data_IF_258174365938
#
_entry.id   IF_258174365938
#
_cell.length_a   1.000
_cell.length_b   1.000
_cell.length_c   1.000
_cell.angle_alpha   90.00
_cell.angle_beta   90.00
_cell.angle_gamma   90.00
#
_symmetry.space_group_name_H-M   'P 1'
#
loop_
_entity.id
_entity.type
_entity.pdbx_description
1 polymer ?
#
# COMPACT_ATOMS: atom_id res chain seq x y z
N UNK A 1 5.23 -29.67 13.61
CA UNK A 1 6.72 -29.39 13.85
C UNK A 1 6.54 -27.87 14.09
N UNK A 2 6.66 -27.60 15.63
CA UNK A 2 6.73 -26.19 16.00
C UNK A 2 8.23 -25.86 15.21
N UNK A 3 7.90 -24.65 14.42
CA UNK A 3 9.55 -23.87 14.03
C UNK A 3 9.98 -23.70 15.42
N UNK A 4 11.51 -24.33 15.77
CA UNK A 4 12.17 -24.08 16.66
C UNK A 4 12.55 -22.82 16.96
N UNK A 5 12.79 -21.76 16.23
CA UNK A 5 13.17 -20.40 16.35
C UNK A 5 11.69 -19.30 16.93
N UNK A 6 10.60 -20.25 17.10
CA UNK A 6 9.66 -19.45 17.88
C UNK A 6 9.47 -19.78 19.09
N UNK A 7 10.54 -20.04 19.15
CA UNK A 7 11.11 -20.42 21.45
C UNK A 7 11.91 -19.46 21.82
N UNK A 8 11.89 -19.52 23.08
CA UNK A 8 12.90 -18.67 23.98
C UNK A 8 12.44 -16.99 24.19
N UNK A 9 12.64 -16.53 25.16
CA UNK A 9 12.85 -15.41 26.12
C UNK A 9 12.17 -14.29 24.77
N UNK A 10 13.01 -13.98 24.04
CA UNK A 10 12.67 -13.05 23.05
C UNK A 10 11.35 -13.43 22.10
N UNK A 11 10.61 -13.75 22.09
CA UNK A 11 9.36 -14.40 21.44
C UNK A 11 8.14 -14.28 22.63
N UNK A 12 8.88 -14.75 23.69
CA UNK A 12 7.38 -14.98 24.80
C UNK A 12 7.01 -13.80 25.27
N UNK A 13 8.37 -13.00 25.56
CA UNK A 13 8.02 -11.35 25.74
C UNK A 13 7.36 -10.35 24.77
N UNK A 14 7.85 -11.05 23.35
CA UNK A 14 7.16 -10.40 21.96
C UNK A 14 5.53 -10.69 22.28
N UNK A 15 4.94 -11.99 22.53
CA UNK A 15 3.68 -12.32 22.54
C UNK A 15 2.77 -11.42 23.97
N UNK A 16 3.66 -11.12 24.62
CA UNK A 16 3.27 -9.90 25.90
C UNK A 16 2.85 -8.95 25.00
N UNK A 17 3.32 -8.56 24.89
CA UNK A 17 3.58 -7.02 23.98
C UNK A 17 2.11 -7.25 22.97
N UNK A 18 1.99 -8.17 22.12
CA UNK A 18 1.10 -8.72 20.65
C UNK A 18 0.17 -9.21 20.57
N UNK A 19 0.25 -10.42 21.40
CA UNK A 19 -0.57 -11.48 21.07
C UNK A 19 -1.28 -11.85 21.99
N UNK A 20 -1.89 -10.92 23.03
CA UNK A 20 -2.93 -11.18 24.26
C UNK A 20 -4.21 -10.26 23.66
N UNK A 21 -5.49 -10.75 23.99
CA UNK A 21 -6.40 -9.57 24.42
C UNK A 21 -6.04 -8.60 24.98
N UNK A 22 -6.67 -6.84 24.55
CA UNK A 22 -6.11 -5.98 25.34
C UNK A 22 -4.39 -5.55 25.29
N UNK A 23 -3.24 -6.37 24.71
CA UNK A 23 -2.56 -5.95 24.69
C UNK A 23 -2.15 -4.52 24.55
N UNK A 24 -0.87 -4.23 24.96
CA UNK A 24 -0.35 -3.07 24.81
C UNK A 24 -0.56 -2.39 23.32
N UNK A 25 -0.28 -3.02 22.03
CA UNK A 25 -0.25 -3.44 20.77
C UNK A 25 -1.67 -3.03 20.11
N UNK A 26 -2.81 -3.53 21.00
CA UNK A 26 -3.73 -3.93 20.47
C UNK A 26 -4.48 -2.32 20.99
N UNK A 27 -3.93 -1.26 22.33
CA UNK A 27 -4.31 -0.51 22.72
C UNK A 27 -3.78 0.64 22.16
N UNK A 28 -2.63 0.37 21.48
CA UNK A 28 -1.71 1.55 20.69
C UNK A 28 -2.40 1.80 19.61
N UNK A 29 -2.44 0.61 18.65
CA UNK A 29 -2.41 0.26 17.20
C UNK A 29 -3.82 -0.23 16.56
N UNK A 30 -4.24 -0.51 17.00
CA UNK A 30 -5.79 -1.06 16.76
C UNK A 30 -6.74 -0.39 15.40
N UNK A 31 -6.31 1.10 15.42
CA UNK A 31 -6.68 1.68 14.38
C UNK A 31 -5.79 1.98 12.92
N UNK A 32 -4.47 1.18 13.27
CA UNK A 32 -3.77 0.96 12.36
C UNK A 32 -3.55 -0.39 11.49
N UNK A 33 -3.78 -1.63 12.81
CA UNK A 33 -3.83 -2.92 12.08
C UNK A 33 -4.53 -3.73 11.95
N UNK A 34 -4.59 -4.48 10.48
CA UNK A 34 -5.22 -5.62 10.63
C UNK A 34 -5.70 -7.04 11.31
N UNK A 35 -6.77 -7.59 11.57
CA UNK A 35 -6.77 -8.82 11.90
C UNK A 35 -6.87 -8.99 13.93
N UNK A 36 -6.77 -9.95 14.52
CA UNK A 36 -6.73 -9.94 16.38
C UNK A 36 -5.30 -10.56 16.60
N UNK A 37 -5.56 -9.67 17.84
CA UNK A 37 -4.07 -9.87 18.62
C UNK A 37 -3.68 -11.04 19.53
N UNK A 38 -5.02 -11.81 19.20
CA UNK A 38 -5.14 -13.31 19.84
C UNK A 38 -4.77 -14.05 18.72
N UNK A 39 -5.34 -13.71 17.36
CA UNK A 39 -4.78 -14.96 16.40
C UNK A 39 -3.46 -14.34 15.84
N UNK A 40 -2.34 -13.86 16.57
CA UNK A 40 -0.92 -13.06 16.59
C UNK A 40 -1.10 -12.11 15.13
N UNK A 41 -2.06 -11.78 14.60
CA UNK A 41 -2.16 -11.17 13.65
C UNK A 41 -1.34 -9.77 13.66
N UNK A 42 -1.31 -9.57 14.73
CA UNK A 42 -0.32 -8.27 15.46
C UNK A 42 1.17 -8.28 15.26
N UNK A 43 1.65 -9.32 15.87
CA UNK A 43 3.06 -9.93 16.78
C UNK A 43 3.54 -10.44 14.92
N UNK A 44 2.38 -11.02 13.82
CA UNK A 44 3.28 -11.22 12.89
C UNK A 44 3.57 -9.87 11.98
N UNK A 45 2.48 -8.99 11.57
CA UNK A 45 2.63 -8.06 10.84
C UNK A 45 3.89 -7.12 11.72
N UNK A 46 4.01 -6.83 12.72
CA UNK A 46 5.41 -6.15 13.46
C UNK A 46 6.72 -6.79 13.30
N UNK A 47 6.61 -8.36 13.04
CA UNK A 47 7.96 -8.87 13.02
C UNK A 47 8.33 -8.85 11.29
N UNK A 48 7.43 -8.80 10.36
CA UNK A 48 7.64 -8.80 9.02
C UNK A 48 8.17 -6.96 8.79
N UNK A 49 7.77 -6.17 9.70
CA UNK A 49 8.58 -5.20 9.81
C UNK A 49 9.57 -4.67 10.28
N UNK A 50 9.60 -5.44 11.41
CA UNK A 50 11.03 -5.41 11.77
C UNK A 50 11.97 -6.13 11.04
N UNK A 51 11.94 -6.95 10.52
CA UNK A 51 12.69 -8.38 9.01
C UNK A 51 13.13 -7.16 8.39
N UNK A 52 12.58 -6.46 7.48
CA UNK A 52 12.48 -5.97 6.86
C UNK A 52 13.73 -4.20 7.01
N UNK A 53 12.88 -3.97 8.09
CA UNK A 53 13.64 -2.92 8.67
C UNK A 53 15.32 -3.07 8.71
N UNK A 54 15.73 -4.42 9.22
CA UNK A 54 16.97 -4.95 9.42
C UNK A 54 17.31 -5.20 8.07
N UNK A 55 16.72 -5.46 7.33
CA UNK A 55 17.47 -5.92 5.79
C UNK A 55 17.08 -7.26 5.72
N UNK A 56 16.65 -7.88 6.48
CA UNK A 56 16.05 -9.41 6.65
C UNK A 56 14.84 -9.67 5.77
N UNK A 57 15.19 -10.45 5.03
CA UNK A 57 14.00 -11.01 3.85
C UNK A 57 13.20 -11.55 4.62
N UNK A 58 13.51 -12.64 5.52
CA UNK A 58 12.35 -13.71 6.04
C UNK A 58 12.65 -13.72 7.54
N UNK A 59 11.25 -13.76 8.13
CA UNK A 59 11.07 -13.86 9.25
C UNK A 59 11.50 -14.65 10.72
N UNK A 60 11.75 -15.88 9.58
CA UNK A 60 12.10 -17.32 10.47
C UNK A 60 13.42 -16.67 10.68
N UNK A 61 14.20 -16.15 9.76
CA UNK A 61 15.86 -16.02 9.63
C UNK A 61 15.80 -14.75 11.09
N UNK A 62 14.98 -13.35 10.92
CA UNK A 62 14.69 -12.62 11.86
C UNK A 62 14.88 -13.16 13.27
N UNK A 63 13.70 -14.10 13.45
CA UNK A 63 13.25 -15.03 14.81
C UNK A 63 14.51 -15.93 15.28
N UNK A 64 15.31 -16.47 14.32
CA UNK A 64 16.55 -17.09 14.60
C UNK A 64 17.82 -16.25 15.37
N UNK A 65 18.09 -15.11 14.49
CA UNK A 65 18.81 -13.74 14.55
C UNK A 65 18.81 -13.95 16.62
N UNK A 66 17.09 -13.26 16.73
CA UNK A 66 16.88 -12.69 18.19
C UNK A 66 16.43 -13.87 19.21
N UNK A 67 16.33 -15.08 18.93
CA UNK A 67 15.41 -16.06 19.37
C UNK A 67 16.22 -15.88 21.03
N UNK A 68 17.59 -15.77 21.77
CA UNK A 68 17.66 -15.62 22.51
C UNK A 68 17.79 -14.10 23.24
N UNK A 69 17.44 -12.74 22.19
CA UNK A 69 17.59 -11.69 23.01
C UNK A 69 16.79 -12.04 24.13
N UNK A 70 17.07 -11.28 25.48
CA UNK A 70 16.70 -11.11 26.80
C UNK A 70 14.87 -10.48 27.14
N UNK A 71 14.92 -10.07 25.67
CA UNK A 71 13.09 -9.42 25.34
C UNK A 71 13.19 -8.76 24.45
N UNK A 72 12.23 -8.42 24.02
CA UNK A 72 11.57 -7.78 22.75
C UNK A 72 11.54 -5.70 22.26
N UNK A 73 12.11 -5.35 23.60
CA UNK A 73 12.25 -4.24 23.83
C UNK A 73 12.31 -3.35 22.77
N UNK A 74 13.46 -3.94 21.74
CA UNK A 74 13.65 -3.05 20.85
C UNK A 74 13.11 -3.18 19.35
N UNK A 75 11.85 -4.72 19.30
CA UNK A 75 10.87 -4.78 18.67
C UNK A 75 9.58 -3.54 18.99
N UNK A 76 9.63 -3.95 20.49
CA UNK A 76 8.24 -2.70 21.04
C UNK A 76 8.60 -1.38 21.03
N UNK A 77 9.72 -0.66 21.10
CA UNK A 77 9.68 0.59 20.40
C UNK A 77 10.00 1.18 19.04
N UNK A 78 10.46 -0.11 17.83
CA UNK A 78 9.97 0.41 16.66
C UNK A 78 8.75 0.46 16.35
N UNK A 79 7.92 -0.62 17.38
CA UNK A 79 6.13 -0.23 16.75
C UNK A 79 5.66 0.77 17.72
N UNK A 80 6.79 1.62 18.99
CA UNK A 80 5.82 2.44 19.31
C UNK A 80 6.37 3.69 18.16
N UNK A 81 7.36 3.99 17.57
CA UNK A 81 8.23 4.62 16.85
C UNK A 81 6.98 4.56 15.57
N UNK A 82 6.39 3.94 14.65
CA UNK A 82 5.38 3.76 13.91
C UNK A 82 4.52 4.55 14.15
N UNK A 83 3.71 3.88 15.61
CA UNK A 83 2.16 4.70 15.50
C UNK A 83 2.36 6.02 16.09
N UNK A 84 3.48 6.59 16.72
CA UNK A 84 3.41 8.03 16.86
C UNK A 84 3.92 8.57 15.80
N UNK A 85 4.46 8.13 14.76
CA UNK A 85 4.68 8.71 13.49
C UNK A 85 3.46 8.98 12.99
N UNK A 86 2.81 8.47 12.72
CA UNK A 86 1.94 7.80 11.91
C UNK A 86 0.64 9.13 12.73
N UNK A 87 0.59 8.89 13.75
CA UNK A 87 -0.50 10.10 14.33
C UNK A 87 -0.18 11.42 14.48
N UNK A 88 1.82 11.82 14.45
CA UNK A 88 2.31 12.96 14.16
C UNK A 88 2.35 13.29 12.60
N UNK A 89 2.05 12.19 11.38
CA UNK A 89 2.20 12.81 10.44
C UNK A 89 0.65 13.11 9.90
N UNK A 90 -0.54 12.26 10.67
CA UNK A 90 -1.52 12.14 9.81
C UNK A 90 -2.48 12.32 11.27
N UNK A 91 -2.91 13.35 11.97
CA UNK A 91 -3.60 13.94 12.63
C UNK A 91 -5.01 12.60 13.05
N UNK A 92 -5.62 13.30 11.72
CA UNK A 92 -7.07 13.06 11.49
C UNK A 92 -6.94 10.83 11.18
N UNK A 93 -7.95 9.87 12.15
CA UNK A 93 -7.91 9.22 11.59
C UNK A 93 -9.24 8.76 10.29
N UNK A 94 -8.59 8.11 9.52
CA UNK A 94 -9.41 7.10 8.45
C UNK A 94 -9.41 5.81 8.41
N UNK A 95 -10.74 5.62 8.08
CA UNK A 95 -10.30 3.73 8.38
C UNK A 95 -9.92 3.12 6.74
N UNK A 96 -9.26 3.68 5.92
CA UNK A 96 -8.69 3.43 4.68
C UNK A 96 -7.54 3.65 5.38
N UNK A 97 -7.18 3.91 6.40
CA UNK A 97 -5.36 4.25 7.19
C UNK A 97 -5.19 2.28 7.52
N UNK A 98 -6.84 1.77 8.38
CA UNK A 98 -6.27 0.30 8.55
C UNK A 98 -5.56 -0.38 7.63
N UNK A 99 -4.54 -1.41 8.29
CA UNK A 99 -4.13 -2.31 7.60
C UNK A 99 -2.50 -2.26 6.47
N UNK A 100 -2.33 -0.80 6.09
CA UNK A 100 -1.89 -0.47 5.44
C UNK A 100 -0.03 -0.85 6.40
N UNK A 101 0.60 -0.89 4.69
CA UNK A 101 2.27 -1.24 5.16
C UNK A 101 2.88 0.11 5.98
N UNK A 102 2.84 0.48 7.09
CA UNK A 102 3.21 1.27 7.42
C UNK A 102 4.44 1.39 8.23
N UNK A 103 4.80 0.10 8.39
CA UNK A 103 6.50 -0.25 8.49
C UNK A 103 7.26 0.15 7.47
N UNK A 104 7.15 -0.02 6.31
CA UNK A 104 7.57 0.25 4.92
C UNK A 104 7.21 1.82 4.52
N UNK A 105 6.05 1.99 5.09
CA UNK A 105 6.10 3.73 5.08
C UNK A 105 7.25 4.49 5.60
N UNK A 106 7.21 4.31 7.36
CA UNK A 106 7.86 4.51 8.60
C UNK A 106 9.82 4.35 7.98
N UNK A 107 10.10 3.52 7.61
CA UNK A 107 11.58 3.12 7.23
C UNK A 107 11.84 4.04 5.63
N UNK A 108 10.68 3.82 5.09
CA UNK A 108 11.04 5.08 3.99
C UNK A 108 10.85 6.78 4.57
N UNK A 109 10.00 7.33 5.05
CA UNK A 109 9.62 8.18 5.31
C UNK A 109 9.58 8.98 6.57
N UNK A 110 9.57 7.92 7.50
CA UNK A 110 9.82 8.52 9.19
C UNK A 110 10.40 9.59 9.40
N UNK A 111 11.68 10.01 8.26
CA UNK A 111 12.58 11.18 8.72
C UNK A 111 12.28 12.47 7.90
N UNK A 112 11.31 12.22 7.45
CA UNK A 112 11.05 13.53 6.67
C UNK A 112 9.94 14.59 7.73
N UNK A 113 10.06 15.65 7.23
CA UNK A 113 9.42 16.51 8.23
C UNK A 113 8.62 17.61 7.14
N UNK A 114 6.90 17.04 7.37
CA UNK A 114 5.73 17.16 6.82
C UNK A 114 4.85 18.54 7.32
N UNK A 115 4.44 19.53 6.13
CA UNK A 115 3.25 20.54 7.32
C UNK A 115 2.54 19.45 7.05
N UNK A 116 1.95 19.48 7.97
CA UNK A 116 0.58 18.40 8.35
C UNK A 116 -0.94 18.68 8.07
N UNK A 117 -1.07 20.30 7.80
CA UNK A 117 -2.21 20.58 7.27
C UNK A 117 -2.43 20.94 5.80
N UNK A 118 -0.97 21.58 5.54
CA UNK A 118 -0.87 20.71 3.76
C UNK A 118 -1.59 19.18 3.32
N UNK A 119 -0.77 18.29 4.60
CA UNK A 119 -0.67 17.30 3.87
C UNK A 119 -2.25 16.50 3.79
N UNK A 120 -3.09 17.38 5.13
CA UNK A 120 -4.67 16.89 5.62
C UNK A 120 -5.61 17.83 4.41
N UNK A 121 -5.01 18.61 4.08
CA UNK A 121 -5.82 19.41 3.00
C UNK A 121 -6.01 18.52 1.83
N UNK A 122 -4.46 17.94 1.47
CA UNK A 122 -4.41 16.92 0.14
C UNK A 122 -5.10 15.93 0.31
N UNK A 123 -4.89 14.98 1.55
CA UNK A 123 -5.85 13.84 1.77
C UNK A 123 -7.66 14.40 1.47
N UNK A 124 -7.94 15.08 2.16
CA UNK A 124 -9.41 15.68 1.84
C UNK A 124 -9.95 15.94 0.22
N UNK A 125 -9.09 16.39 -0.49
CA UNK A 125 -9.17 16.55 -1.38
C UNK A 125 -9.13 15.10 -2.57
N UNK A 126 -7.96 14.55 -2.11
CA UNK A 126 -8.18 13.04 -2.91
C UNK A 126 -9.32 12.12 -2.69
N UNK A 127 -9.73 12.43 -0.88
CA UNK A 127 -10.90 11.35 -0.80
C UNK A 127 -12.37 11.78 -0.99
N UNK A 128 -12.17 13.30 -1.81
CA UNK A 128 -13.32 13.16 -2.66
C UNK A 128 -13.08 12.97 -4.08
N UNK A 129 -12.15 12.87 -4.16
CA UNK A 129 -12.05 12.48 -5.88
C UNK A 129 -12.36 11.49 -6.14
N UNK A 130 -13.88 11.37 -6.91
CA UNK A 130 -14.06 10.04 -7.48
C UNK A 130 -14.02 9.06 -8.69
N UNK A 131 -12.47 9.78 -8.93
CA UNK A 131 -11.67 8.99 -9.56
C UNK A 131 -10.53 8.19 -9.36
N UNK A 132 -10.64 8.09 -8.00
CA UNK A 132 -9.59 7.24 -6.97
C UNK A 132 -10.29 6.56 -6.51
N UNK A 133 -10.45 5.16 -6.75
CA UNK A 133 -10.74 3.70 -6.88
C UNK A 133 -10.81 3.43 -5.58
N UNK A 134 -8.91 3.56 -5.37
CA UNK A 134 -8.38 2.46 -4.26
C UNK A 134 -8.29 4.06 -3.54
N UNK A 135 -8.76 4.77 -2.05
CA UNK A 135 -8.32 5.29 -1.34
C UNK A 135 -7.35 4.99 -0.25
N UNK A 136 -6.58 4.10 -0.12
CA UNK A 136 -6.13 3.48 0.82
C UNK A 136 -4.30 3.82 0.01
N UNK A 137 -4.60 4.13 -1.03
CA UNK A 137 -3.10 4.59 -1.55
C UNK A 137 -2.84 5.68 -1.67
N UNK A 138 -3.72 6.53 -1.19
CA UNK A 138 -3.70 7.67 -0.88
C UNK A 138 -2.63 8.21 -0.02
N UNK A 139 -2.65 7.76 1.05
CA UNK A 139 -1.24 7.73 2.17
C UNK A 139 0.17 7.81 1.47
N UNK A 140 0.05 6.98 0.73
CA UNK A 140 1.65 6.78 0.19
C UNK A 140 1.93 7.14 -0.85
N UNK A 141 0.74 8.20 -1.77
CA UNK A 141 0.45 9.20 -2.33
C UNK A 141 1.45 10.16 -1.86
N UNK A 142 0.80 10.63 -1.06
CA UNK A 142 1.28 12.32 -0.31
C UNK A 142 2.44 12.10 0.24
N UNK A 143 2.89 10.89 0.67
CA UNK A 143 4.31 10.70 1.11
C UNK A 143 5.54 11.16 0.03
N UNK A 144 5.13 10.15 -1.17
CA UNK A 144 5.99 9.86 -2.23
C UNK A 144 6.12 10.89 -3.10
N UNK A 145 5.06 11.28 -3.13
CA UNK A 145 4.25 11.99 -4.89
C UNK A 145 4.30 11.21 -5.97
N UNK A 146 4.06 9.74 -5.97
CA UNK A 146 4.23 9.04 -7.13
C UNK A 146 3.03 7.95 -7.19
N UNK A 147 2.23 9.21 -8.36
CA UNK A 147 0.95 8.56 -8.79
C UNK A 147 0.55 7.19 -8.81
N UNK A 148 1.59 6.15 -9.15
CA UNK A 148 1.51 4.90 -9.42
C UNK A 148 0.50 4.61 -7.85
N UNK A 149 1.05 5.02 -7.00
CA UNK A 149 0.06 4.56 -5.64
C UNK A 149 -1.38 5.25 -5.72
N UNK A 150 -2.22 6.27 -6.48
CA UNK A 150 -3.06 6.21 -6.77
C UNK A 150 -3.63 5.25 -8.10
N UNK A 151 -4.82 4.58 -7.39
CA UNK A 151 -5.66 3.75 -8.51
C UNK A 151 -6.62 4.54 -9.15
N UNK A 152 -6.24 5.20 -10.08
CA UNK A 152 -7.42 6.22 -11.12
C UNK A 152 -7.71 4.90 -11.87
N UNK A 153 -9.73 5.40 -11.90
CA UNK A 153 -10.25 4.20 -12.75
C UNK A 153 -10.28 4.70 -14.45
N UNK A 154 -9.96 6.19 -14.59
CA UNK A 154 -9.33 6.66 -16.16
C UNK A 154 -7.99 6.96 -16.39
N UNK A 155 -7.61 6.83 -17.48
CA UNK A 155 -6.52 6.98 -17.95
C UNK A 155 -6.55 8.70 -18.18
N UNK A 156 -5.62 9.21 -17.89
CA UNK A 156 -5.25 10.78 -17.89
C UNK A 156 -5.34 11.33 -19.55
N UNK A 157 -4.65 12.38 -19.61
CA UNK A 157 -4.37 12.75 -21.38
C UNK A 157 -3.43 12.76 -21.66
N UNK A 158 -1.88 12.38 -21.06
CA UNK A 158 -0.82 12.22 -21.26
C UNK A 158 -0.98 10.66 -21.56
N UNK A 159 -1.15 9.93 -20.54
CA UNK A 159 -1.18 8.74 -20.64
C UNK A 159 -1.85 8.05 -22.34
N UNK A 160 -3.30 8.61 -22.26
CA UNK A 160 -3.82 8.53 -23.46
C UNK A 160 -3.17 9.21 -25.25
N UNK A 161 -2.19 9.94 -24.88
CA UNK A 161 -1.22 10.41 -26.25
C UNK A 161 -0.47 9.54 -26.09
N UNK A 162 0.36 9.60 -25.04
CA UNK A 162 1.92 8.44 -24.97
C UNK A 162 1.31 7.27 -25.42
N UNK A 163 0.40 6.61 -25.12
CA UNK A 163 -0.46 5.37 -25.83
C UNK A 163 -0.68 5.52 -27.50
N UNK A 164 -1.27 6.02 -27.50
CA UNK A 164 -1.47 6.91 -29.05
C UNK A 164 -0.22 6.58 -30.08
N UNK A 165 0.59 7.38 -29.73
CA UNK A 165 2.07 7.71 -30.41
C UNK A 165 2.97 6.44 -30.38
N UNK A 166 2.62 5.80 -29.39
CA UNK A 166 3.60 4.36 -29.46
C UNK A 166 2.88 3.34 -30.45
N UNK A 167 1.38 3.19 -30.56
CA UNK A 167 0.51 2.99 -31.53
C UNK A 167 0.49 3.21 -32.79
N UNK A 168 1.08 4.43 -32.83
CA UNK A 168 1.07 5.37 -34.42
C UNK A 168 -0.58 5.53 -35.03
N UNK A 169 -1.32 5.37 -33.94
CA UNK A 169 -2.81 5.75 -33.90
C UNK A 169 -3.30 4.06 -34.71
N UNK A 170 -2.82 3.13 -33.99
CA UNK A 170 -3.30 2.16 -34.68
C UNK A 170 -4.44 1.16 -33.73
N UNK A 171 -5.55 1.06 -34.01
CA UNK A 171 -6.18 0.61 -32.87
C UNK A 171 -5.48 -1.11 -32.90
N UNK A 172 -5.75 -1.53 -31.92
CA UNK A 172 -4.58 -2.54 -31.39
C UNK A 172 -5.68 -4.08 -31.59
N UNK A 173 -7.15 -3.60 -31.96
CA UNK A 173 -7.95 -4.75 -32.32
C UNK A 173 -8.02 -4.83 -33.72
N UNK A 174 -8.78 -3.94 -34.48
CA UNK A 174 -8.79 -4.24 -35.93
C UNK A 174 -8.07 -3.98 -36.93
N UNK A 175 -6.80 -3.11 -36.38
CA UNK A 175 -5.30 -2.64 -36.80
C UNK A 175 -5.77 -1.41 -37.89
N UNK A 176 -6.75 -0.75 -37.96
CA UNK A 176 -6.95 0.41 -38.79
C UNK A 176 -6.81 1.65 -38.27
N UNK A 177 -5.63 2.43 -38.62
CA UNK A 177 -5.50 3.90 -38.45
C UNK A 177 -6.56 5.14 -37.86
N UNK A 178 -6.37 5.67 -36.83
CA UNK A 178 -7.75 6.81 -36.32
C UNK A 178 -6.80 7.61 -36.20
N UNK A 179 -7.74 8.92 -35.84
CA UNK A 179 -7.30 10.21 -35.09
C UNK A 179 -7.07 9.96 -33.88
N UNK A 180 -7.11 10.54 -32.89
CA UNK A 180 -6.92 10.21 -30.96
C UNK A 180 -7.80 10.54 -30.70
N UNK A 181 -8.81 11.76 -31.07
CA UNK A 181 -10.25 11.91 -31.07
C UNK A 181 -11.10 10.56 -31.33
N UNK A 182 -11.21 10.04 -32.26
CA UNK A 182 -11.58 8.83 -32.91
C UNK A 182 -11.42 6.97 -32.08
N UNK A 183 -10.29 7.38 -31.17
CA UNK A 183 -10.23 6.38 -29.95
C UNK A 183 -10.13 6.64 -28.43
N UNK A 184 -10.61 5.18 -27.60
CA UNK A 184 -10.82 5.73 -26.52
C UNK A 184 -9.64 4.66 -25.86
N UNK A 185 -9.34 5.16 -24.41
CA UNK A 185 -8.29 4.20 -23.50
C UNK A 185 -9.17 3.14 -22.88
N UNK A 186 -8.41 2.12 -23.04
CA UNK A 186 -8.81 0.98 -22.26
C UNK A 186 -7.83 0.34 -21.83
N UNK A 187 -8.06 -0.19 -20.76
CA UNK A 187 -6.93 -1.36 -20.18
C UNK A 187 -6.75 -2.76 -20.92
N UNK A 188 -5.51 -3.06 -21.22
CA UNK A 188 -5.00 -4.38 -21.14
C UNK A 188 -5.72 -5.57 -20.80
N UNK A 189 -4.44 -5.44 -19.62
CA UNK A 189 -5.30 -6.41 -18.38
C UNK A 189 -6.77 -5.35 -17.00
N UNK A 190 -7.56 -6.10 -18.09
CA UNK A 190 -8.88 -5.29 -17.45
C UNK A 190 -8.95 -4.87 -15.74
N UNK A 191 -9.32 -3.33 -15.13
CA UNK A 191 -9.10 -3.32 -14.01
C UNK A 191 -9.68 -3.95 -13.16
N UNK A 192 -11.16 -4.59 -13.43
CA UNK A 192 -11.40 -5.90 -12.73
C UNK A 192 -10.62 -7.40 -12.32
N UNK A 193 -9.58 -7.19 -13.45
CA UNK A 193 -8.97 -7.97 -12.97
C UNK A 193 -7.10 -8.29 -12.50
N UNK A 194 -7.14 -6.51 -11.61
CA UNK A 194 -6.26 -6.20 -11.01
C UNK A 194 -5.51 -5.36 -11.46
N UNK A 195 -5.88 -5.06 -13.12
CA UNK A 195 -5.14 -4.30 -13.82
C UNK A 195 -4.77 -2.95 -12.78
N UNK A 196 -3.73 -2.01 -13.17
CA UNK A 196 -3.88 -0.50 -12.77
C UNK A 196 -3.89 0.14 -14.27
N UNK A 197 -4.45 1.74 -13.62
CA UNK A 197 -3.97 2.79 -14.50
C UNK A 197 -2.76 3.47 -14.75
N UNK A 198 -1.95 2.84 -15.53
CA UNK A 198 -0.58 3.26 -15.71
C UNK A 198 -0.33 3.08 -17.08
N UNK A 199 0.86 3.63 -17.94
CA UNK A 199 0.80 4.36 -19.15
C UNK A 199 1.44 2.65 -20.24
N UNK A 200 2.29 1.74 -19.47
CA UNK A 200 2.15 0.66 -19.60
C UNK A 200 0.92 -0.47 -19.68
N UNK A 201 -0.15 -0.03 -18.91
CA UNK A 201 -1.58 -0.79 -19.48
C UNK A 201 -2.66 -0.23 -20.15
N UNK A 202 -2.25 1.07 -20.21
CA UNK A 202 -2.81 1.82 -21.62
C UNK A 202 -2.97 0.75 -22.73
N UNK A 203 -4.22 0.83 -23.68
CA UNK A 203 -3.70 0.81 -25.29
C UNK A 203 -5.08 1.52 -25.61
N UNK A 204 -4.81 2.00 -27.06
CA UNK A 204 -5.91 2.66 -28.03
C UNK A 204 -6.54 2.18 -28.66
N UNK A 205 -8.00 1.82 -28.64
CA UNK A 205 -8.75 1.09 -29.02
C UNK A 205 -9.67 2.04 -29.69
N UNK A 206 -10.02 2.02 -31.59
CA UNK A 206 -11.67 2.78 -31.80
C UNK A 206 -12.61 2.44 -31.12
N UNK A 207 -13.14 3.91 -31.05
CA UNK A 207 -14.78 3.82 -30.28
C UNK A 207 -15.49 2.15 -30.75
N UNK A 208 -15.66 1.82 -31.93
CA UNK A 208 -16.01 0.75 -31.75
C UNK A 208 -15.56 -0.54 -31.18
N UNK A 209 -14.56 -0.74 -31.80
CA UNK A 209 -13.70 -2.04 -30.71
C UNK A 209 -13.57 -2.13 -29.68
N UNK A 210 -13.37 -0.72 -28.63
CA UNK A 210 -13.68 -0.30 -27.31
C UNK A 210 -15.22 -0.84 -26.86
N UNK A 211 -16.59 -0.29 -27.25
CA UNK A 211 -17.62 -1.14 -27.10
C UNK A 211 -17.64 -2.26 -27.35
N UNK A 212 -17.50 -3.29 -28.13
CA UNK A 212 -17.36 -4.40 -28.36
C UNK A 212 -16.86 -5.61 -27.22
N UNK A 213 -15.57 -4.42 -26.75
CA UNK A 213 -14.58 -4.84 -25.70
C UNK A 213 -15.58 -5.18 -24.07
N UNK A 214 -15.86 -3.86 -24.11
CA UNK A 214 -16.69 -3.57 -22.78
C UNK A 214 -18.20 -3.91 -22.36
N UNK A 215 -18.78 -4.54 -23.25
CA UNK A 215 -20.18 -5.51 -23.89
C UNK A 215 -19.83 -6.80 -23.53
N UNK A 216 -19.18 -7.58 -23.08
CA UNK A 216 -18.48 -8.78 -23.01
C UNK A 216 -19.14 -9.07 -21.04
#
# INVERSE_FOLDING_TARGET
LLNAVYTGPFVTDARRHFSKNGCPAYKLGADFLNGSAIEQAYLSTILKWAARHEGITKVDDYMAQHQFDPNANKLWAYFVSIITWIRSTFPKYRREMKGLDWGAMFDEFGECVYDTEALEKQICDLMEDDEIMRKSGIYRYVLSGDLRNLSFRTFDKKQKREAYERQKGICVHCHKHFELEEMEADHITPWKEGGTTIVENCQMLCKNCNRIKGGK
#
